data_IF_999933720653
#
_entry.id   IF_999933720653
#
_cell.length_a   1.000
_cell.length_b   1.000
_cell.length_c   1.000
_cell.angle_alpha   90.00
_cell.angle_beta   90.00
_cell.angle_gamma   90.00
#
_symmetry.space_group_name_H-M   'P 1'
#
loop_
_entity.id
_entity.type
_entity.pdbx_description
1 polymer ?
#
# COMPACT_ATOMS: atom_id res chain seq x y z
N UNK A 1 -6.98 -32.78 1.32
CA UNK A 1 -7.93 -32.52 0.33
C UNK A 1 -8.62 -31.21 0.59
N UNK A 2 -8.03 -30.06 -0.20
CA UNK A 2 -8.71 -28.81 -0.01
C UNK A 2 -9.78 -28.63 -0.89
N UNK A 3 -11.37 -29.17 -0.34
CA UNK A 3 -12.23 -28.59 -1.71
C UNK A 3 -12.20 -26.79 -1.86
N UNK A 4 -11.97 -26.49 -2.96
CA UNK A 4 -12.50 -24.89 -3.10
C UNK A 4 -14.38 -25.07 -3.15
N UNK A 5 -14.69 -23.98 -3.08
CA UNK A 5 -15.90 -23.92 -3.15
C UNK A 5 -15.98 -22.92 -4.37
N UNK A 6 -17.04 -22.91 -5.23
CA UNK A 6 -17.01 -21.58 -5.77
C UNK A 6 -18.48 -21.82 -6.53
N UNK A 7 -19.10 -20.66 -5.99
CA UNK A 7 -20.73 -20.79 -6.07
C UNK A 7 -21.09 -19.91 -7.50
N UNK A 8 -22.73 -20.03 -7.78
CA UNK A 8 -23.10 -20.06 -9.07
C UNK A 8 -22.70 -18.55 -9.79
N UNK A 9 -22.15 -17.75 -8.73
CA UNK A 9 -21.03 -16.17 -9.22
C UNK A 9 -19.97 -16.05 -9.59
N UNK A 10 -19.70 -17.14 -9.24
CA UNK A 10 -17.81 -17.16 -9.96
C UNK A 10 -17.10 -16.83 -8.66
N UNK A 11 -17.91 -16.62 -7.10
CA UNK A 11 -16.97 -16.16 -6.59
C UNK A 11 -16.30 -17.47 -5.63
N UNK A 12 -14.73 -17.34 -5.67
CA UNK A 12 -13.96 -18.64 -4.94
C UNK A 12 -13.61 -18.14 -3.78
N UNK A 13 -14.08 -18.91 -2.58
CA UNK A 13 -13.74 -19.19 -0.96
C UNK A 13 -12.31 -19.60 -1.23
N UNK A 14 -11.42 -19.01 -0.73
CA UNK A 14 -10.15 -19.22 0.15
C UNK A 14 -10.08 -18.99 1.57
N UNK A 15 -10.21 -20.53 2.18
CA UNK A 15 -10.02 -20.56 3.54
C UNK A 15 -8.32 -20.47 4.36
N UNK A 16 -7.64 -19.27 3.87
CA UNK A 16 -6.35 -19.02 4.43
C UNK A 16 -6.85 -19.03 5.59
N UNK A 17 -6.40 -20.18 6.67
CA UNK A 17 -6.03 -20.07 8.09
C UNK A 17 -5.18 -18.59 8.41
N UNK A 18 -6.19 -17.75 9.30
CA UNK A 18 -5.14 -16.97 9.93
C UNK A 18 -5.68 -15.20 9.50
N UNK A 19 -6.93 -15.44 8.31
CA UNK A 19 -7.35 -13.95 8.10
C UNK A 19 -9.38 -14.33 8.18
N UNK A 20 -9.48 -14.17 9.36
CA UNK A 20 -10.99 -13.99 10.19
C UNK A 20 -11.91 -13.63 8.38
N UNK A 21 -12.78 -14.69 8.16
CA UNK A 21 -13.68 -14.13 7.29
C UNK A 21 -14.04 -12.74 6.57
N UNK A 22 -12.72 -12.19 5.93
CA UNK A 22 -12.85 -11.12 5.44
C UNK A 22 -13.71 -11.80 3.64
N UNK A 23 -14.61 -11.06 2.86
CA UNK A 23 -14.98 -11.51 1.40
C UNK A 23 -13.86 -10.83 0.90
N UNK A 24 -13.05 -11.57 -0.18
CA UNK A 24 -12.35 -10.70 -1.29
C UNK A 24 -13.08 -10.81 -2.47
N UNK A 25 -13.10 -10.30 -3.13
CA UNK A 25 -13.94 -10.44 -4.46
C UNK A 25 -12.82 -11.05 -5.42
N UNK A 26 -13.29 -11.65 -6.22
CA UNK A 26 -12.29 -12.50 -7.65
C UNK A 26 -12.20 -11.28 -8.51
N UNK A 27 -12.70 -10.10 -8.67
CA UNK A 27 -12.06 -9.08 -9.51
C UNK A 27 -10.99 -8.51 -8.56
N UNK A 28 -10.94 -8.40 -7.24
CA UNK A 28 -9.81 -7.82 -6.65
C UNK A 28 -8.27 -8.35 -6.85
N UNK A 29 -8.78 -9.99 -7.10
CA UNK A 29 -7.60 -10.87 -6.97
C UNK A 29 -7.01 -10.88 -8.54
N UNK A 30 -8.05 -10.68 -9.76
CA UNK A 30 -7.70 -10.71 -11.13
C UNK A 30 -6.94 -9.09 -10.82
N UNK A 31 -7.34 -7.91 -10.29
CA UNK A 31 -6.37 -6.64 -10.46
C UNK A 31 -4.63 -7.19 -10.12
N UNK A 32 -4.82 -7.72 -9.21
CA UNK A 32 -3.48 -7.81 -8.54
C UNK A 32 -2.43 -8.99 -9.45
N UNK A 33 -3.42 -9.67 -9.84
CA UNK A 33 -2.67 -11.06 -10.69
C UNK A 33 -2.38 -10.01 -12.44
N UNK A 34 -3.05 -9.35 -12.89
CA UNK A 34 -2.90 -8.24 -13.98
C UNK A 34 -1.61 -7.47 -13.34
N UNK A 35 -1.46 -6.59 -12.23
CA UNK A 35 -0.50 -6.03 -12.26
C UNK A 35 0.85 -6.80 -11.70
N UNK A 36 0.76 -7.65 -11.54
CA UNK A 36 1.88 -8.58 -11.38
C UNK A 36 2.25 -8.45 -9.51
N UNK A 37 1.29 -8.85 -8.90
CA UNK A 37 1.39 -8.25 -7.49
C UNK A 37 1.26 -10.11 -6.89
N UNK A 38 2.15 -9.79 -5.94
CA UNK A 38 2.15 -11.28 -4.95
C UNK A 38 0.59 -11.31 -4.04
N UNK A 39 -0.38 -11.87 -4.35
CA UNK A 39 -1.61 -12.08 -3.41
C UNK A 39 -1.41 -12.74 -2.20
N UNK A 40 -0.12 -13.43 -1.94
CA UNK A 40 0.17 -13.52 -0.56
C UNK A 40 0.45 -12.69 0.36
N UNK A 41 0.98 -11.38 -0.69
CA UNK A 41 1.84 -10.53 0.15
C UNK A 41 1.30 -9.71 0.65
N UNK A 42 0.21 -9.25 -0.50
CA UNK A 42 -0.41 -7.73 -0.30
C UNK A 42 -1.28 -8.16 0.68
N UNK A 43 -1.58 -7.18 1.46
CA UNK A 43 -2.47 -6.94 2.84
C UNK A 43 -3.49 -6.21 2.15
N UNK A 44 -4.83 -6.48 2.27
CA UNK A 44 -5.79 -6.47 2.18
C UNK A 44 -6.72 -5.95 3.25
N UNK A 45 -7.47 -4.41 3.25
CA UNK A 45 -8.30 -4.02 4.00
C UNK A 45 -9.94 -3.90 3.30
N UNK A 46 -10.68 -4.44 3.66
CA UNK A 46 -12.34 -4.21 3.25
C UNK A 46 -12.68 -2.49 3.53
N UNK A 47 -12.73 -1.76 3.12
CA UNK A 47 -14.05 -0.42 3.20
C UNK A 47 -14.91 -0.73 2.49
N UNK A 48 -16.14 -0.53 3.52
CA UNK A 48 -17.75 -0.09 2.96
C UNK A 48 -17.73 1.32 2.31
N UNK A 49 -17.99 1.59 1.43
CA UNK A 49 -18.84 2.66 1.07
C UNK A 49 -20.30 3.15 1.47
N UNK A 50 -19.96 4.27 1.58
CA UNK A 50 -21.73 4.70 2.14
C UNK A 50 -22.96 4.40 1.43
N UNK A 51 -22.49 3.74 0.17
CA UNK A 51 -23.80 2.95 -0.66
C UNK A 51 -23.80 1.84 -0.71
N UNK A 52 -22.78 1.07 0.39
CA UNK A 52 -22.91 -0.21 0.38
C UNK A 52 -22.31 -1.04 -0.13
N UNK A 53 -21.46 -0.23 -1.55
CA UNK A 53 -20.13 -0.84 -1.79
C UNK A 53 -18.75 -1.23 -1.36
N UNK A 54 -17.69 -2.20 -1.87
CA UNK A 54 -16.53 -2.00 -1.38
C UNK A 54 -15.23 -1.87 -2.10
N UNK A 55 -14.78 -1.10 -1.47
CA UNK A 55 -13.91 -0.16 -2.53
C UNK A 55 -12.33 -1.37 -1.72
N UNK A 56 -11.55 -1.54 -2.96
CA UNK A 56 -10.47 -2.29 -2.42
C UNK A 56 -9.12 -0.97 -2.86
N UNK A 57 -8.17 -0.61 -1.47
CA UNK A 57 -6.96 0.02 -1.56
C UNK A 57 -5.90 -0.98 -1.00
N UNK A 58 -4.97 -0.94 -2.32
CA UNK A 58 -4.28 -2.52 -1.97
C UNK A 58 -2.52 -0.97 -1.39
N UNK A 59 -2.13 -2.11 -0.26
CA UNK A 59 -1.06 -1.97 -0.27
C UNK A 59 -0.20 -3.24 -0.90
N UNK A 60 1.01 -3.06 -1.43
CA UNK A 60 1.37 -4.26 -2.25
C UNK A 60 3.03 -4.22 -1.28
N UNK A 61 3.41 -5.66 -1.10
CA UNK A 61 4.30 -5.39 -0.30
C UNK A 61 5.46 -4.88 -1.21
N UNK A 62 5.95 -4.94 -2.70
CA UNK A 62 6.54 -4.32 -3.36
C UNK A 62 7.92 -5.12 -3.41
N UNK A 63 8.43 -4.23 -3.96
CA UNK A 63 10.22 -4.51 -3.78
C UNK A 63 11.19 -3.65 -3.69
N UNK A 64 12.55 -4.00 -3.69
CA UNK A 64 13.30 -3.22 -3.51
C UNK A 64 14.24 -2.75 -4.30
N UNK A 65 14.45 -2.27 -4.95
CA UNK A 65 15.32 -1.56 -6.65
C UNK A 65 17.15 -1.56 -5.92
N UNK A 66 17.45 -0.79 -6.26
CA UNK A 66 18.92 -0.52 -5.84
C UNK A 66 19.72 -1.16 -4.19
N UNK A 67 18.29 -1.51 -3.21
CA UNK A 67 18.70 -2.14 -1.63
C UNK A 67 18.19 -4.10 -2.04
N UNK A 68 17.95 -4.42 -3.19
CA UNK A 68 17.76 -5.89 -3.36
C UNK A 68 19.00 -6.32 -2.79
N UNK A 69 18.66 -7.04 -2.32
CA UNK A 69 19.74 -8.74 -1.56
C UNK A 69 20.83 -7.85 -0.92
N UNK A 70 20.67 -6.37 -0.57
CA UNK A 70 21.94 -6.00 0.53
C UNK A 70 21.99 -5.96 2.19
N UNK A 71 23.27 -6.49 2.31
CA UNK A 71 22.47 -6.83 3.99
C UNK A 71 22.94 -5.64 5.00
N UNK A 72 23.52 -4.74 4.29
CA UNK A 72 23.45 -3.23 4.72
C UNK A 72 22.08 -2.54 4.90
N UNK A 73 21.81 -1.64 5.43
CA UNK A 73 20.81 -0.64 5.05
C UNK A 73 21.37 0.22 4.24
N UNK A 74 20.58 0.33 2.52
CA UNK A 74 20.82 1.63 1.94
C UNK A 74 19.75 1.79 1.59
N UNK A 75 19.74 3.67 0.88
CA UNK A 75 18.76 4.62 0.50
C UNK A 75 18.39 3.34 -0.84
N UNK A 76 17.39 2.94 -0.83
CA UNK A 76 16.83 2.15 -2.18
C UNK A 76 16.10 2.98 -3.17
N UNK A 77 16.51 2.62 -4.19
CA UNK A 77 16.42 3.68 -5.20
C UNK A 77 15.79 2.80 -6.68
N UNK A 78 14.45 3.12 -6.74
CA UNK A 78 13.34 2.44 -7.87
C UNK A 78 12.91 0.91 -7.39
N UNK A 79 12.74 1.02 -6.10
CA UNK A 79 11.89 -0.23 -5.21
C UNK A 79 10.54 0.62 -5.32
N UNK A 80 9.48 0.27 -4.98
CA UNK A 80 7.76 0.42 -4.97
C UNK A 80 7.04 -0.12 -3.96
N UNK A 81 6.25 0.20 -3.26
CA UNK A 81 4.98 -0.70 -2.12
C UNK A 81 5.62 -0.62 -1.16
N UNK A 82 5.30 -1.45 0.38
CA UNK A 82 5.69 -1.82 1.62
C UNK A 82 7.36 -1.56 1.79
N UNK A 83 7.29 -2.46 1.20
CA UNK A 83 9.39 -2.75 1.47
C UNK A 83 9.77 -1.56 1.15
N UNK A 84 9.83 -1.08 0.52
CA UNK A 84 10.53 0.04 -0.26
C UNK A 84 10.12 1.16 0.56
N UNK A 85 8.73 1.51 1.11
CA UNK A 85 8.56 2.51 2.45
C UNK A 85 9.40 2.30 3.69
N UNK A 86 9.17 1.29 3.53
CA UNK A 86 10.12 0.72 5.46
C UNK A 86 11.49 0.64 5.15
N UNK A 87 12.07 0.37 3.95
CA UNK A 87 13.53 0.87 4.18
C UNK A 87 13.88 2.25 4.68
N UNK A 88 13.18 3.01 3.73
CA UNK A 88 13.88 4.27 2.91
C UNK A 88 13.27 5.42 4.15
N UNK A 89 12.03 4.86 5.10
CA UNK A 89 11.27 5.75 5.87
C UNK A 89 11.16 5.56 7.22
N UNK A 90 11.29 3.88 7.57
CA UNK A 90 10.70 3.56 8.88
C UNK A 90 11.92 3.11 9.54
N UNK A 91 12.66 2.10 8.92
CA UNK A 91 14.16 1.70 9.07
C UNK A 91 15.56 2.81 8.65
N UNK A 92 14.89 3.38 7.99
CA UNK A 92 16.25 4.35 8.50
C UNK A 92 16.89 4.87 9.31
N UNK A 93 18.40 4.94 8.58
CA UNK A 93 19.55 5.20 9.64
C UNK A 93 19.34 6.55 11.09
N UNK A 94 18.71 7.40 10.34
CA UNK A 94 18.55 8.65 11.28
C UNK A 94 17.18 8.38 11.64
N UNK A 95 16.69 7.25 11.93
CA UNK A 95 15.38 7.25 12.70
C UNK A 95 14.08 6.67 11.47
N UNK A 96 12.75 6.78 12.04
CA UNK A 96 11.59 6.46 11.67
C UNK A 96 10.97 8.10 11.62
N UNK A 97 10.91 8.32 10.27
CA UNK A 97 10.08 9.47 9.71
C UNK A 97 8.94 9.66 10.54
N UNK A 98 8.02 8.80 9.97
CA UNK A 98 6.46 9.11 10.67
C UNK A 98 6.67 9.12 12.17
N UNK A 99 7.44 8.51 12.77
CA UNK A 99 7.63 8.46 14.47
C UNK A 99 7.93 9.91 15.00
N UNK A 100 9.09 10.69 13.74
CA UNK A 100 9.45 11.83 14.18
C UNK A 100 8.68 13.20 13.99
N UNK A 101 7.33 13.10 12.63
CA UNK A 101 6.75 13.67 12.71
C UNK A 101 5.93 13.95 13.08
N UNK A 102 5.00 12.52 12.88
CA UNK A 102 3.50 12.30 13.73
C UNK A 102 3.63 12.04 14.94
N UNK A 103 4.78 10.96 15.89
CA UNK A 103 3.90 10.49 17.02
C UNK A 103 4.25 9.41 16.92
N UNK A 104 4.52 9.38 18.20
CA UNK A 104 4.89 7.50 18.53
C UNK A 104 3.97 6.08 18.60
N UNK A 105 2.64 6.54 18.13
CA UNK A 105 2.23 5.45 17.46
C UNK A 105 2.37 5.30 16.59
N UNK A 106 2.89 5.79 15.23
CA UNK A 106 3.76 5.65 14.58
C UNK A 106 5.04 4.39 14.33
N UNK A 107 5.26 4.20 15.67
CA UNK A 107 5.99 2.92 16.19
C UNK A 107 5.48 2.01 15.69
N UNK A 108 4.47 1.68 15.00
CA UNK A 108 3.59 0.38 14.56
C UNK A 108 3.64 0.32 13.48
N UNK A 109 3.85 -0.48 12.83
CA UNK A 109 4.07 -0.69 11.38
C UNK A 109 3.03 -0.60 10.87
N UNK A 110 1.58 -0.76 11.46
CA UNK A 110 0.29 -1.24 10.88
C UNK A 110 -0.41 0.56 10.86
N UNK A 111 -0.27 0.74 11.81
CA UNK A 111 -0.20 2.75 11.71
C UNK A 111 -0.51 3.16 11.10
N UNK A 112 1.13 2.90 10.60
CA UNK A 112 1.97 3.78 9.40
C UNK A 112 0.76 3.00 8.12
N UNK A 113 0.72 2.40 7.73
CA UNK A 113 -0.21 1.37 6.35
C UNK A 113 -1.39 1.99 6.72
N UNK A 114 -2.02 2.38 7.85
CA UNK A 114 -3.23 2.78 7.94
C UNK A 114 -3.16 4.09 7.42
N UNK A 115 -2.33 4.73 7.60
CA UNK A 115 -2.45 6.33 7.30
C UNK A 115 -2.66 6.74 5.96
N UNK A 116 -0.87 5.51 5.37
CA UNK A 116 -1.28 5.35 3.83
C UNK A 116 -2.36 5.04 2.90
N UNK A 117 -2.95 4.43 3.29
CA UNK A 117 -4.33 3.82 2.89
C UNK A 117 -5.20 5.53 2.81
N UNK A 118 -5.44 6.11 4.17
CA UNK A 118 -6.48 7.20 4.79
C UNK A 118 -5.85 8.26 3.83
N UNK A 119 -4.30 8.59 3.23
CA UNK A 119 -4.17 9.66 2.29
C UNK A 119 -4.65 9.65 1.25
N UNK A 120 -4.32 8.06 1.38
CA UNK A 120 -4.80 7.95 -0.94
C UNK A 120 -6.23 8.08 -1.09
N UNK A 121 -7.02 7.50 0.41
CA UNK A 121 -8.52 7.71 0.59
C UNK A 121 -9.46 9.24 0.20
N UNK A 122 -8.68 10.03 1.17
CA UNK A 122 -9.12 11.06 1.72
C UNK A 122 -8.48 12.43 0.96
N UNK A 123 -6.83 12.06 0.29
CA UNK A 123 -6.04 13.38 -0.40
C UNK A 123 -6.92 13.86 -1.36
N UNK A 124 -6.03 15.11 -1.85
CA UNK A 124 -6.53 15.42 -3.01
C UNK A 124 -5.16 15.36 -3.80
N UNK A 125 -5.74 14.58 -4.70
CA UNK A 125 -4.46 13.83 -5.93
C UNK A 125 -4.18 15.13 -7.03
N UNK A 126 -2.88 15.37 -7.05
CA UNK A 126 -2.30 15.86 -8.15
C UNK A 126 -1.68 15.04 -9.12
N UNK A 127 -1.90 14.87 -10.38
CA UNK A 127 -1.40 13.93 -11.48
C UNK A 127 -0.40 15.16 -11.98
N UNK A 128 0.72 13.76 -11.92
CA UNK A 128 1.97 14.84 -12.36
C UNK A 128 2.53 13.59 -13.77
N UNK A 129 3.28 13.96 -14.68
CA UNK A 129 3.74 13.17 -15.88
C UNK A 129 5.22 13.94 -15.90
N UNK A 130 6.30 12.59 -15.74
CA UNK A 130 7.61 12.58 -15.82
C UNK A 130 8.46 13.01 -17.20
N UNK A 131 9.57 13.55 -17.28
CA UNK A 131 10.13 13.34 -18.48
C UNK A 131 10.11 12.47 -19.58
N UNK A 132 10.10 10.82 -19.24
CA UNK A 132 9.75 9.34 -19.83
C UNK A 132 8.22 9.49 -19.99
N UNK A 133 7.04 9.91 -19.88
CA UNK A 133 6.20 10.19 -19.84
C UNK A 133 4.84 9.33 -18.86
N UNK A 134 5.76 8.90 -17.87
CA UNK A 134 5.16 7.99 -16.53
C UNK A 134 4.00 9.04 -15.99
N UNK A 135 3.21 8.13 -15.57
CA UNK A 135 1.94 9.49 -14.88
C UNK A 135 1.65 8.49 -13.47
N UNK A 136 1.77 9.59 -12.51
CA UNK A 136 2.03 9.31 -11.08
C UNK A 136 0.78 10.31 -10.23
N UNK A 137 0.07 9.82 -9.49
CA UNK A 137 -0.76 10.54 -8.38
C UNK A 137 -0.13 10.81 -7.21
N UNK A 138 -0.08 11.95 -6.80
CA UNK A 138 0.55 12.51 -5.51
C UNK A 138 -0.21 13.21 -4.75
N UNK A 139 -0.88 12.13 -3.56
CA UNK A 139 -1.40 12.58 -3.01
C UNK A 139 -1.00 13.24 -1.71
N UNK A 140 -1.14 14.51 -0.77
CA UNK A 140 -0.79 14.86 -0.09
C UNK A 140 -1.98 15.16 1.13
N UNK A 141 -2.08 14.99 1.79
CA UNK A 141 -2.87 14.47 3.21
C UNK A 141 -2.50 15.38 4.29
N UNK A 142 -2.97 16.34 4.91
CA UNK A 142 -2.94 17.20 6.16
C UNK A 142 -3.13 16.03 7.28
N UNK A 143 -2.30 15.51 8.42
CA UNK A 143 -2.33 14.39 8.89
C UNK A 143 -2.49 15.07 10.56
N UNK A 144 -2.01 16.36 10.77
CA UNK A 144 -2.15 16.94 12.11
C UNK A 144 -2.09 18.25 11.40
N UNK A 145 -2.06 19.30 12.30
CA UNK A 145 -1.81 20.81 11.67
C UNK A 145 -0.74 20.68 11.45
N UNK A 146 -0.65 21.34 9.92
CA UNK A 146 0.65 21.87 9.75
C UNK A 146 1.90 20.74 9.50
N UNK A 147 1.16 19.20 9.57
CA UNK A 147 1.97 18.61 9.28
C UNK A 147 1.36 17.54 8.12
N UNK A 148 2.31 16.95 6.71
CA UNK A 148 1.57 16.00 5.42
C UNK A 148 2.18 15.41 5.41
N UNK A 149 1.41 14.27 5.47
CA UNK A 149 1.75 12.51 4.49
C UNK A 149 1.87 13.35 2.94
N UNK A 150 2.88 12.41 2.08
CA UNK A 150 3.01 12.76 0.77
C UNK A 150 2.75 11.61 0.45
N UNK A 151 1.52 10.81 -0.60
CA UNK A 151 1.55 9.43 -1.09
C UNK A 151 1.52 9.42 -2.75
N UNK A 152 2.41 8.59 -3.02
CA UNK A 152 2.73 8.46 -4.61
C UNK A 152 2.34 7.29 -5.13
N UNK A 153 1.31 7.23 -6.39
CA UNK A 153 1.01 6.04 -7.00
C UNK A 153 1.04 6.11 -8.12
N UNK A 154 1.46 5.18 -8.46
CA UNK A 154 1.66 5.29 -10.60
C UNK A 154 0.00 5.21 -11.01
N UNK A 155 0.08 5.24 -12.52
CA UNK A 155 -0.95 4.81 -13.21
C UNK A 155 -1.69 3.64 -13.05
N UNK A 156 -1.21 2.51 -12.89
CA UNK A 156 -1.66 1.43 -12.55
C UNK A 156 -2.31 1.22 -10.95
N UNK A 157 -2.32 2.37 -10.00
CA UNK A 157 -2.56 2.36 -8.85
C UNK A 157 -1.58 1.74 -7.73
N UNK A 158 -0.74 1.19 -8.00
CA UNK A 158 0.45 0.80 -7.46
C UNK A 158 1.27 1.63 -6.40
N UNK A 159 1.17 1.26 -4.87
CA UNK A 159 1.90 2.51 -4.14
C UNK A 159 3.48 2.21 -4.82
N UNK A 160 3.94 3.89 -5.33
CA UNK A 160 5.30 3.87 -5.21
C UNK A 160 6.81 3.99 -3.92
N UNK A 161 5.57 4.99 -3.56
CA UNK A 161 6.23 5.40 -2.02
C UNK A 161 5.07 6.67 -1.46
N UNK A 162 5.42 6.24 0.06
CA UNK A 162 4.56 7.45 1.28
C UNK A 162 5.95 7.85 1.78
N UNK A 163 6.07 8.74 2.51
CA UNK A 163 6.60 9.52 3.68
C UNK A 163 6.29 11.06 3.90
N UNK A 164 6.77 11.26 5.52
CA UNK A 164 5.75 12.89 5.67
C UNK A 164 6.97 13.61 5.15
N UNK A 165 6.19 14.85 4.86
CA UNK A 165 6.85 16.17 4.17
C UNK A 165 6.62 16.88 5.41
#
# INVERSE_FOLDING_TARGET
MLKNYADDSGTIYYKVRELASKKVLVKDMERVYENGGDLKKTINVVEKTEDGGSVVRWLEDGKLGSAAGKSTWIYDEGGKGWIHIRNNHIIHPSGNQFVQKFGSEFTDEEKIKDLILTSIKNGISEKKTDNLGRISYIYNTEIQSGKYLRTVVNEAGEIITSYPI
#
